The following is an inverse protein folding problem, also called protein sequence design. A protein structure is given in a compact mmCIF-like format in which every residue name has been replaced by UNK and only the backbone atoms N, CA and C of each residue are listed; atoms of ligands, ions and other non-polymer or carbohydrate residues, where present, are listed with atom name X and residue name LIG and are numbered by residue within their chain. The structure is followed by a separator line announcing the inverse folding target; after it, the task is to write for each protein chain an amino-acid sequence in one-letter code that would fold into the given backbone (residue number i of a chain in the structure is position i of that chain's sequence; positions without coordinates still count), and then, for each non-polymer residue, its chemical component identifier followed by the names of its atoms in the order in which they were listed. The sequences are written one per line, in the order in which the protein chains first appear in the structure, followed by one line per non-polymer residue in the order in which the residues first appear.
data_IF_203428541941
#
_entry.id   IF_203428541941
#
_cell.length_a   1.000
_cell.length_b   1.000
_cell.length_c   1.000
_cell.angle_alpha   90.00
_cell.angle_beta   90.00
_cell.angle_gamma   90.00
#
_symmetry.space_group_name_H-M   'P 1'
#
loop_
_entity.id
_entity.type
_entity.pdbx_description
1 polymer ?
#
# COMPACT_ATOMS: atom_id res chain seq x y z
N UNK A 1 190.45 -39.70 106.55
CA UNK A 1 191.00 -40.94 105.07
C UNK A 1 191.91 -42.01 106.08
N UNK A 2 191.94 -42.12 106.98
CA UNK A 2 191.40 -43.33 107.84
C UNK A 2 189.58 -43.50 107.02
N UNK A 3 188.96 -42.31 105.97
CA UNK A 3 188.55 -43.82 104.98
C UNK A 3 187.38 -44.54 105.63
N UNK A 4 186.23 -43.96 105.18
CA UNK A 4 185.30 -44.72 105.38
C UNK A 4 185.13 -46.53 106.34
N UNK A 5 186.39 -47.04 106.59
CA UNK A 5 187.07 -48.04 106.49
C UNK A 5 187.01 -48.94 108.11
N UNK A 6 187.38 -48.02 109.21
CA UNK A 6 187.28 -49.41 110.78
C UNK A 6 185.75 -49.34 110.48
N UNK A 7 184.45 -49.15 110.28
CA UNK A 7 184.22 -50.15 109.49
C UNK A 7 182.90 -50.29 109.74
N UNK A 8 181.73 -51.09 109.79
CA UNK A 8 181.83 -51.64 108.87
C UNK A 8 182.62 -53.32 109.41
N UNK A 9 182.67 -53.05 110.75
CA UNK A 9 183.83 -53.94 111.01
C UNK A 9 184.00 -53.87 112.63
N UNK A 10 183.19 -54.35 113.08
CA UNK A 10 183.49 -54.19 114.66
C UNK A 10 182.39 -53.70 115.47
N UNK A 11 181.02 -54.01 115.19
CA UNK A 11 181.18 -55.62 115.81
C UNK A 11 181.31 -55.92 117.11
N UNK A 12 180.30 -56.06 118.09
CA UNK A 12 180.36 -56.90 119.28
C UNK A 12 180.92 -56.13 120.55
N UNK A 13 179.79 -57.16 121.42
CA UNK A 13 179.78 -56.67 122.65
C UNK A 13 179.44 -55.80 123.84
N UNK A 14 178.15 -55.98 124.48
CA UNK A 14 177.37 -55.79 125.08
C UNK A 14 176.27 -54.33 125.59
N UNK A 15 175.47 -54.56 125.74
CA UNK A 15 174.00 -53.89 124.91
C UNK A 15 173.90 -52.48 125.98
N UNK A 16 173.47 -51.81 125.09
CA UNK A 16 173.00 -49.72 125.33
C UNK A 16 171.74 -50.05 125.79
N UNK A 17 170.98 -50.01 126.89
CA UNK A 17 169.93 -49.58 127.13
C UNK A 17 169.05 -48.44 126.74
N UNK A 18 168.48 -49.19 125.47
CA UNK A 18 166.76 -48.75 125.63
C UNK A 18 166.17 -49.72 126.97
N UNK A 19 165.18 -49.13 127.21
CA UNK A 19 164.40 -50.42 127.81
C UNK A 19 164.60 -50.47 129.26
N UNK A 20 163.40 -50.20 130.41
CA UNK A 20 162.87 -50.99 130.96
C UNK A 20 161.62 -49.84 131.27
N UNK A 21 160.53 -50.18 131.58
CA UNK A 21 159.53 -49.94 132.27
C UNK A 21 160.19 -49.46 133.94
N UNK A 22 159.80 -48.77 134.40
CA UNK A 22 160.16 -48.28 136.08
C UNK A 22 160.81 -48.97 136.56
N UNK A 23 161.87 -49.06 137.34
CA UNK A 23 162.77 -50.18 137.90
C UNK A 23 162.53 -50.68 139.40
N UNK A 24 161.26 -49.81 140.17
CA UNK A 24 161.04 -49.53 141.12
C UNK A 24 159.70 -49.55 140.92
N UNK A 25 158.88 -50.98 139.67
CA UNK A 25 157.80 -51.05 139.92
C UNK A 25 157.66 -52.32 139.90
N UNK A 26 157.46 -53.17 140.24
CA UNK A 26 157.86 -55.25 140.42
C UNK A 26 156.74 -55.19 139.62
N UNK A 27 157.02 -56.82 138.84
CA UNK A 27 156.07 -57.07 137.80
C UNK A 27 155.10 -58.15 138.69
N UNK A 28 154.81 -57.98 139.91
CA UNK A 28 154.03 -58.52 140.75
C UNK A 28 153.59 -57.61 141.70
N UNK A 29 153.66 -56.13 141.76
CA UNK A 29 153.25 -55.14 141.52
C UNK A 29 151.06 -55.00 141.55
N UNK A 30 150.53 -55.05 142.20
CA UNK A 30 149.33 -54.81 141.88
C UNK A 30 148.87 -53.95 140.90
N UNK A 31 149.62 -52.84 140.85
CA UNK A 31 149.95 -51.59 140.00
C UNK A 31 150.25 -51.74 139.04
N UNK A 32 151.47 -52.65 138.45
CA UNK A 32 151.61 -52.85 137.39
C UNK A 32 150.95 -52.41 135.91
N UNK A 33 150.18 -53.11 135.63
CA UNK A 33 148.77 -52.84 134.43
C UNK A 33 148.74 -51.72 134.15
N UNK A 34 148.40 -51.09 135.04
CA UNK A 34 148.11 -49.79 135.17
C UNK A 34 148.82 -48.92 134.72
N UNK A 35 150.18 -48.65 136.00
CA UNK A 35 150.84 -47.87 135.37
C UNK A 35 151.32 -48.04 133.99
N UNK A 36 151.77 -49.80 133.50
CA UNK A 36 151.97 -49.67 131.92
C UNK A 36 151.17 -49.20 130.76
N UNK A 37 149.91 -49.65 131.09
CA UNK A 37 149.32 -48.85 130.04
C UNK A 37 148.76 -47.37 129.93
N UNK A 38 149.06 -46.95 131.03
CA UNK A 38 149.39 -44.98 131.34
C UNK A 38 150.51 -45.24 130.36
N UNK A 39 151.70 -45.70 130.95
CA UNK A 39 153.22 -45.09 130.25
C UNK A 39 153.35 -45.58 128.57
N UNK A 40 152.07 -46.34 128.47
CA UNK A 40 151.94 -46.60 127.02
C UNK A 40 151.18 -45.83 125.86
N UNK A 41 150.26 -44.84 126.63
CA UNK A 41 149.45 -44.09 125.96
C UNK A 41 150.07 -42.47 126.70
N UNK A 42 151.19 -42.52 127.14
CA UNK A 42 152.36 -40.87 127.06
C UNK A 42 151.03 -40.71 128.46
N UNK A 43 150.24 -40.85 129.48
CA UNK A 43 149.46 -40.58 130.35
C UNK A 43 150.82 -40.24 131.66
N UNK A 44 151.36 -40.96 132.14
CA UNK A 44 152.46 -40.88 132.83
C UNK A 44 153.55 -41.65 132.26
N UNK A 45 154.89 -40.61 132.92
CA UNK A 45 156.16 -40.86 131.99
C UNK A 45 157.18 -40.67 133.56
N UNK A 46 157.40 -40.60 134.36
CA UNK A 46 157.97 -40.86 135.49
C UNK A 46 159.37 -39.77 135.84
N UNK A 47 159.88 -39.82 136.91
CA UNK A 47 160.85 -39.04 137.22
C UNK A 47 161.74 -39.16 136.56
N UNK A 48 162.92 -37.72 136.56
CA UNK A 48 164.15 -37.73 135.78
C UNK A 48 164.98 -38.99 136.13
N UNK A 49 165.12 -39.43 137.19
CA UNK A 49 165.92 -40.40 137.59
C UNK A 49 165.39 -42.16 137.02
N UNK A 50 164.55 -42.10 136.40
CA UNK A 50 164.14 -42.56 135.99
C UNK A 50 162.85 -43.95 136.75
N UNK A 51 162.71 -43.23 137.97
CA UNK A 51 161.63 -44.09 138.88
C UNK A 51 160.28 -43.69 138.22
N UNK A 52 159.58 -44.81 139.31
CA UNK A 52 157.91 -44.29 139.09
C UNK A 52 157.16 -43.82 140.40
N UNK A 53 157.88 -43.68 141.58
CA UNK A 53 158.03 -43.35 143.02
C UNK A 53 156.55 -43.46 143.32
N UNK A 54 156.07 -45.03 143.37
CA UNK A 54 154.91 -45.30 143.98
C UNK A 54 154.25 -45.19 145.03
N UNK A 55 155.32 -44.66 145.52
CA UNK A 55 154.57 -44.23 147.42
C UNK A 55 155.12 -42.96 147.40
N UNK A 56 155.05 -42.43 146.93
CA UNK A 56 155.12 -40.71 147.12
C UNK A 56 154.46 -39.70 146.45
N UNK A 57 153.66 -39.38 147.64
CA UNK A 57 152.66 -38.31 147.54
C UNK A 57 152.75 -37.65 146.52
N UNK A 58 151.97 -37.31 145.33
CA UNK A 58 151.98 -36.36 144.14
C UNK A 58 151.56 -34.92 144.44
N UNK A 59 151.85 -34.26 144.18
CA UNK A 59 151.89 -33.30 143.70
C UNK A 59 150.27 -32.71 143.01
N UNK A 60 149.44 -31.68 143.47
CA UNK A 60 148.38 -31.26 142.84
C UNK A 60 148.53 -30.68 141.07
N UNK A 61 150.00 -30.59 141.11
CA UNK A 61 150.46 -29.81 139.36
C UNK A 61 150.51 -31.25 138.93
N UNK A 62 151.59 -32.26 139.23
CA UNK A 62 151.52 -33.65 138.32
C UNK A 62 150.29 -34.46 138.57
N UNK A 63 149.14 -34.51 139.05
CA UNK A 63 148.15 -35.28 138.99
C UNK A 63 147.42 -34.31 137.76
N UNK A 64 147.28 -33.09 137.41
CA UNK A 64 146.17 -32.39 136.69
C UNK A 64 147.11 -32.20 135.41
N UNK A 65 148.56 -32.68 135.26
CA UNK A 65 149.35 -32.72 133.94
C UNK A 65 148.53 -34.21 133.45
N UNK A 66 148.62 -35.64 134.55
CA UNK A 66 147.95 -37.00 133.92
C UNK A 66 146.56 -36.70 133.60
N UNK A 67 145.88 -36.01 133.95
CA UNK A 67 144.33 -35.89 133.31
C UNK A 67 144.40 -35.47 132.22
N UNK A 68 144.99 -33.97 131.69
CA UNK A 68 145.60 -33.46 131.07
C UNK A 68 145.63 -34.71 129.73
N UNK A 69 146.49 -35.39 129.66
CA UNK A 69 147.29 -36.36 128.50
C UNK A 69 146.20 -37.18 128.38
N UNK A 70 145.03 -37.62 129.19
CA UNK A 70 144.14 -38.75 129.22
C UNK A 70 142.74 -38.02 128.50
N UNK A 71 142.81 -36.66 129.07
CA UNK A 71 141.69 -36.11 127.98
C UNK A 71 141.99 -35.75 126.66
N UNK A 72 143.52 -35.70 126.38
CA UNK A 72 143.88 -35.49 124.76
C UNK A 72 143.56 -37.08 124.16
N UNK A 73 144.30 -38.03 125.02
CA UNK A 73 143.72 -39.28 124.20
C UNK A 73 142.84 -39.59 123.92
N UNK A 74 141.47 -39.08 124.80
CA UNK A 74 140.07 -39.94 124.72
C UNK A 74 139.51 -38.66 123.25
N UNK A 75 139.27 -38.03 123.56
CA UNK A 75 139.65 -36.92 122.34
C UNK A 75 140.23 -37.47 120.84
N UNK A 76 141.31 -37.77 121.16
CA UNK A 76 141.63 -37.98 119.65
C UNK A 76 141.10 -39.32 119.27
N UNK A 77 140.92 -40.90 120.04
CA UNK A 77 140.09 -41.85 119.59
C UNK A 77 138.71 -41.75 119.75
N UNK A 78 138.03 -41.34 119.85
CA UNK A 78 136.25 -40.74 120.24
C UNK A 78 135.86 -39.82 118.92
N UNK A 79 136.97 -38.84 118.51
CA UNK A 79 136.53 -37.99 117.49
C UNK A 79 136.90 -38.59 115.92
N UNK A 80 138.16 -39.92 116.20
CA UNK A 80 138.50 -39.81 114.59
C UNK A 80 137.68 -40.88 114.07
N UNK A 81 136.75 -41.90 114.96
CA UNK A 81 136.05 -43.09 113.78
C UNK A 81 134.76 -43.61 114.32
N UNK A 82 133.79 -42.19 114.60
CA UNK A 82 132.35 -42.49 114.58
C UNK A 82 132.43 -41.17 113.51
N UNK A 83 132.91 -40.29 113.10
CA UNK A 83 132.50 -39.29 112.22
C UNK A 83 132.47 -39.69 110.52
N UNK A 84 133.03 -40.63 109.94
CA UNK A 84 133.00 -40.97 108.86
C UNK A 84 132.55 -40.94 107.80
N UNK A 85 131.33 -41.45 107.53
CA UNK A 85 130.19 -42.29 107.01
C UNK A 85 129.16 -42.40 107.22
N UNK A 86 128.35 -41.54 108.23
CA UNK A 86 127.13 -41.68 108.76
C UNK A 86 126.39 -40.16 108.27
N UNK A 87 127.50 -39.38 108.53
CA UNK A 87 126.80 -38.13 107.53
C UNK A 87 126.71 -38.13 106.15
N UNK A 88 127.71 -38.66 105.69
CA UNK A 88 126.73 -39.25 103.75
C UNK A 88 125.63 -39.90 103.81
N UNK A 89 125.85 -41.33 104.23
CA UNK A 89 124.46 -41.93 103.96
C UNK A 89 122.90 -40.96 104.50
N UNK A 90 123.10 -40.30 105.52
CA UNK A 90 122.02 -39.46 105.98
C UNK A 90 122.08 -38.29 105.29
N UNK A 91 122.95 -37.83 104.59
CA UNK A 91 123.02 -36.98 103.39
C UNK A 91 122.72 -37.30 102.15
N UNK A 92 122.31 -38.18 101.57
CA UNK A 92 121.91 -38.97 100.22
C UNK A 92 120.43 -38.82 100.30
N UNK A 93 119.87 -39.83 101.56
CA UNK A 93 118.65 -40.23 102.00
C UNK A 93 117.38 -39.16 102.04
N UNK A 94 118.79 -37.63 102.90
CA UNK A 94 117.92 -36.36 102.84
C UNK A 94 117.73 -36.01 101.77
N UNK A 95 118.44 -35.70 100.86
CA UNK A 95 118.11 -35.25 99.15
C UNK A 95 117.66 -36.07 98.60
N UNK A 96 117.14 -37.21 98.55
CA UNK A 96 115.85 -37.72 98.00
C UNK A 96 114.73 -37.59 98.64
N UNK A 97 114.74 -37.32 99.86
CA UNK A 97 113.55 -37.27 100.58
C UNK A 97 112.95 -35.80 100.64
N UNK A 98 113.87 -34.89 100.21
CA UNK A 98 113.76 -33.42 99.97
C UNK A 98 113.09 -33.69 98.59
N UNK A 99 113.97 -34.07 97.62
CA UNK A 99 113.43 -34.42 96.08
C UNK A 99 111.99 -35.00 96.03
N UNK A 100 111.53 -35.43 96.54
CA UNK A 100 109.89 -36.71 96.67
C UNK A 100 109.11 -35.36 97.47
N UNK A 101 109.32 -35.02 98.49
CA UNK A 101 108.50 -33.69 99.18
C UNK A 101 108.51 -32.62 97.98
N UNK A 102 109.53 -31.96 97.35
CA UNK A 102 109.25 -31.17 96.42
C UNK A 102 108.24 -31.74 95.18
N UNK A 103 108.47 -32.93 94.69
CA UNK A 103 107.56 -33.48 93.68
C UNK A 103 106.11 -33.32 94.44
N UNK A 104 105.81 -33.93 95.39
CA UNK A 104 104.67 -33.89 95.96
C UNK A 104 103.71 -32.59 96.56
N UNK A 105 104.84 -31.74 96.75
CA UNK A 105 104.29 -30.50 97.14
C UNK A 105 104.27 -29.79 95.80
N UNK A 106 104.62 -30.36 94.27
CA UNK A 106 104.44 -29.35 93.12
C UNK A 106 103.15 -30.29 92.70
N UNK A 107 102.94 -31.64 92.98
CA UNK A 107 101.29 -32.25 92.42
C UNK A 107 100.27 -32.06 92.94
N UNK A 108 100.66 -31.68 94.70
CA UNK A 108 99.79 -31.17 95.12
C UNK A 108 99.28 -29.95 94.53
N UNK A 109 100.13 -28.62 94.67
CA UNK A 109 99.85 -27.53 93.71
C UNK A 109 98.97 -27.45 92.15
N UNK A 110 99.55 -28.51 91.25
CA UNK A 110 98.96 -29.19 89.85
C UNK A 110 97.07 -28.82 90.51
N UNK A 111 96.98 -30.21 91.75
CA UNK A 111 95.70 -30.66 92.03
C UNK A 111 94.57 -29.37 92.48
N UNK A 112 95.54 -28.41 93.34
CA UNK A 112 94.96 -27.28 92.96
C UNK A 112 94.47 -26.33 91.91
N UNK A 113 95.15 -26.23 91.38
CA UNK A 113 95.17 -25.46 90.12
C UNK A 113 93.59 -26.47 89.16
N UNK A 114 94.11 -27.21 88.99
CA UNK A 114 92.85 -27.97 87.96
C UNK A 114 91.38 -28.03 88.47
N UNK A 115 91.14 -28.37 89.96
CA UNK A 115 90.07 -27.80 90.86
C UNK A 115 89.38 -26.22 90.67
N UNK A 116 90.22 -25.34 91.02
CA UNK A 116 90.16 -23.87 90.26
C UNK A 116 89.76 -24.30 88.94
N UNK A 117 90.24 -24.60 87.73
CA UNK A 117 90.18 -24.71 86.54
C UNK A 117 88.75 -25.36 86.27
N UNK A 118 87.97 -26.31 86.95
CA UNK A 118 87.55 -26.95 87.10
C UNK A 118 85.75 -26.19 87.55
N UNK A 119 86.09 -25.57 89.02
CA UNK A 119 85.14 -24.67 89.25
C UNK A 119 84.76 -23.32 88.56
N UNK A 120 86.01 -23.18 87.34
CA UNK A 120 85.39 -21.59 86.58
C UNK A 120 85.00 -22.08 85.44
N UNK A 121 85.43 -23.15 84.68
CA UNK A 121 84.68 -24.05 83.70
C UNK A 121 83.22 -24.35 84.02
N UNK A 122 83.02 -24.86 85.25
CA UNK A 122 81.53 -25.07 85.40
C UNK A 122 80.80 -24.18 85.93
N UNK A 123 81.66 -22.56 86.54
CA UNK A 123 80.39 -21.77 86.74
C UNK A 123 80.36 -20.51 85.38
N UNK A 124 81.42 -20.86 84.29
CA UNK A 124 81.36 -20.85 82.93
C UNK A 124 80.22 -21.09 82.27
N UNK A 125 80.05 -22.62 82.58
CA UNK A 125 78.86 -23.33 81.67
C UNK A 125 77.83 -22.96 82.10
N UNK A 126 77.40 -23.09 83.37
CA UNK A 126 76.02 -22.49 84.49
C UNK A 126 75.64 -21.50 83.43
N UNK A 127 76.61 -20.07 83.77
CA UNK A 127 76.73 -18.33 83.25
C UNK A 127 75.92 -18.81 81.65
N UNK A 128 76.56 -19.74 81.03
CA UNK A 128 76.08 -19.54 79.09
C UNK A 128 75.23 -20.32 79.03
N UNK A 129 74.57 -21.17 79.98
CA UNK A 129 73.72 -21.69 79.80
C UNK A 129 72.09 -20.95 80.63
N UNK A 130 72.19 -19.97 81.44
CA UNK A 130 71.63 -18.92 81.72
C UNK A 130 71.29 -18.33 80.27
N UNK A 131 72.50 -17.48 80.41
CA UNK A 131 72.35 -16.52 79.13
C UNK A 131 71.51 -17.24 77.58
N UNK A 132 72.10 -18.26 77.30
CA UNK A 132 71.15 -18.88 76.40
C UNK A 132 69.58 -19.27 76.16
N UNK A 133 69.33 -19.37 78.00
CA UNK A 133 67.30 -19.84 78.21
C UNK A 133 67.05 -18.10 77.89
N UNK A 134 67.95 -17.07 78.33
CA UNK A 134 67.23 -15.86 78.62
C UNK A 134 67.26 -15.22 76.59
N UNK A 135 67.94 -15.77 76.07
CA UNK A 135 67.99 -15.58 74.66
C UNK A 135 66.65 -16.07 74.20
N UNK A 136 66.60 -17.53 74.18
CA UNK A 136 65.37 -18.30 73.83
C UNK A 136 64.40 -17.62 74.65
N UNK A 137 64.35 -17.37 75.81
CA UNK A 137 62.71 -16.73 76.08
C UNK A 137 62.59 -14.89 75.24
N UNK A 138 63.39 -14.77 75.02
CA UNK A 138 63.58 -13.27 74.59
C UNK A 138 62.99 -13.22 73.13
N UNK A 139 63.67 -14.17 72.08
CA UNK A 139 63.10 -14.86 70.90
C UNK A 139 61.92 -15.45 71.11
N UNK A 140 61.16 -16.09 72.04
CA UNK A 140 60.05 -16.49 71.69
C UNK A 140 59.00 -15.50 71.93
N UNK A 141 59.36 -14.78 73.06
CA UNK A 141 58.52 -13.22 73.66
C UNK A 141 58.67 -12.67 72.26
N UNK A 142 59.39 -12.18 71.25
CA UNK A 142 59.68 -11.58 69.63
C UNK A 142 58.47 -12.62 68.81
N UNK A 143 58.31 -13.21 68.95
CA UNK A 143 57.82 -14.39 67.80
C UNK A 143 56.43 -14.38 68.42
N UNK A 144 55.91 -14.35 69.64
CA UNK A 144 55.04 -14.44 70.05
C UNK A 144 53.89 -13.22 69.91
N UNK A 145 54.59 -12.09 69.96
CA UNK A 145 54.57 -10.41 69.88
C UNK A 145 54.09 -10.25 68.20
N UNK A 146 55.15 -10.88 67.34
CA UNK A 146 55.07 -10.77 66.15
C UNK A 146 53.81 -11.33 65.68
N UNK A 147 53.71 -12.58 65.79
CA UNK A 147 52.48 -13.96 65.78
C UNK A 147 50.66 -12.87 66.05
N UNK A 148 50.72 -12.28 67.53
CA UNK A 148 49.83 -11.83 67.62
C UNK A 148 49.07 -10.37 67.26
N UNK A 149 50.61 -9.58 66.44
CA UNK A 149 50.35 -8.65 65.42
C UNK A 149 49.96 -9.05 64.33
N UNK A 150 50.59 -9.98 63.87
CA UNK A 150 49.81 -10.38 62.31
C UNK A 150 48.52 -11.21 62.44
N UNK A 151 48.03 -11.72 63.52
CA UNK A 151 46.43 -12.36 63.68
C UNK A 151 45.51 -11.16 63.94
N UNK A 152 46.13 -10.35 64.74
CA UNK A 152 45.05 -8.94 64.53
C UNK A 152 44.74 -8.17 63.03
N UNK A 153 45.74 -7.78 62.59
CA UNK A 153 45.54 -7.31 60.83
C UNK A 153 45.09 -8.01 60.57
N UNK A 154 45.32 -9.57 60.45
CA UNK A 154 44.14 -10.58 59.54
C UNK A 154 43.12 -10.56 60.18
N UNK A 155 42.42 -10.66 61.09
CA UNK A 155 41.38 -10.36 61.56
C UNK A 155 40.89 -9.22 61.07
N UNK A 156 41.30 -8.02 61.71
CA UNK A 156 40.79 -6.52 60.74
C UNK A 156 40.36 -7.09 58.85
N UNK A 157 41.38 -7.38 58.38
CA UNK A 157 41.36 -7.81 57.18
C UNK A 157 40.21 -8.20 56.60
N UNK A 158 39.86 -9.52 57.35
CA UNK A 158 38.87 -10.60 57.38
C UNK A 158 37.26 -9.69 57.46
N UNK A 159 37.29 -8.71 58.94
CA UNK A 159 36.51 -8.20 59.05
C UNK A 159 35.97 -7.31 58.06
N UNK A 160 36.36 -6.52 57.47
CA UNK A 160 36.25 -5.25 56.95
C UNK A 160 36.14 -6.28 55.22
N UNK A 161 36.95 -7.40 54.78
CA UNK A 161 36.24 -7.80 53.58
C UNK A 161 34.72 -8.64 53.93
N UNK A 162 34.63 -9.03 55.10
CA UNK A 162 32.89 -9.56 55.31
C UNK A 162 31.78 -8.79 54.99
N UNK A 163 32.73 -7.21 56.01
CA UNK A 163 31.29 -6.02 55.39
C UNK A 163 31.29 -5.64 54.22
N UNK A 164 32.33 -5.59 53.13
CA UNK A 164 32.19 -5.11 51.98
C UNK A 164 31.92 -6.08 51.20
N UNK A 165 31.66 -7.17 51.35
CA UNK A 165 30.87 -8.45 50.43
C UNK A 165 29.49 -8.27 51.04
N UNK A 166 29.33 -8.29 52.47
CA UNK A 166 27.34 -8.26 52.79
C UNK A 166 27.40 -6.84 52.60
N UNK A 167 27.56 -5.79 51.80
CA UNK A 167 27.08 -4.44 51.40
C UNK A 167 27.17 -4.86 49.83
N UNK A 168 28.05 -5.42 49.24
CA UNK A 168 27.97 -5.56 47.96
C UNK A 168 26.54 -6.76 47.35
N UNK A 169 26.71 -8.01 48.69
CA UNK A 169 25.30 -8.64 48.30
C UNK A 169 24.18 -7.88 48.44
N UNK A 170 24.25 -6.77 49.40
CA UNK A 170 22.52 -6.39 49.45
C UNK A 170 22.49 -5.11 48.52
N UNK A 171 23.19 -4.75 47.95
CA UNK A 171 22.97 -3.90 46.59
C UNK A 171 22.95 -4.85 45.49
N UNK A 172 23.37 -5.75 45.31
CA UNK A 172 23.29 -7.21 44.03
C UNK A 172 21.78 -7.53 44.31
N UNK A 173 21.16 -7.49 45.69
CA UNK A 173 19.54 -8.02 45.89
C UNK A 173 19.00 -6.85 45.41
N UNK A 174 18.64 -5.37 46.00
CA UNK A 174 18.24 -4.37 45.62
C UNK A 174 18.32 -4.16 44.10
N UNK A 175 19.20 -3.89 43.34
CA UNK A 175 19.63 -4.52 41.81
C UNK A 175 18.27 -5.24 40.90
N UNK A 176 18.50 -6.14 41.59
CA UNK A 176 17.70 -7.54 41.02
C UNK A 176 16.54 -6.49 41.20
N UNK A 177 15.68 -6.68 42.76
CA UNK A 177 14.46 -6.16 43.12
C UNK A 177 13.94 -5.36 41.92
N UNK A 178 14.75 -4.43 41.47
CA UNK A 178 14.85 -2.84 40.69
C UNK A 178 14.24 -3.60 39.14
N UNK A 179 15.75 -4.40 39.14
CA UNK A 179 14.74 -5.13 37.18
C UNK A 179 13.81 -5.72 37.75
N UNK A 180 13.70 -6.68 38.43
CA UNK A 180 12.46 -7.51 38.53
C UNK A 180 10.99 -6.72 38.41
N UNK A 181 10.83 -5.49 39.09
CA UNK A 181 10.09 -4.50 39.39
C UNK A 181 9.98 -4.00 37.93
N UNK A 182 10.48 -3.61 37.27
CA UNK A 182 10.82 -2.99 36.12
C UNK A 182 10.39 -3.73 35.09
N UNK A 183 10.23 -5.32 35.37
CA UNK A 183 9.97 -5.81 34.09
C UNK A 183 8.39 -6.54 34.38
N UNK A 184 8.26 -6.33 35.56
CA UNK A 184 6.59 -6.23 35.79
C UNK A 184 6.04 -5.32 35.27
N UNK A 185 6.56 -3.68 35.20
CA UNK A 185 5.83 -2.19 35.01
C UNK A 185 5.97 -2.66 33.31
N UNK A 186 6.51 -3.21 32.67
CA UNK A 186 6.96 -3.20 31.48
C UNK A 186 5.53 -4.30 30.62
N UNK A 187 5.72 -5.56 31.66
CA UNK A 187 4.18 -6.46 31.07
C UNK A 187 3.09 -5.99 31.49
N UNK A 188 3.23 -4.93 31.98
CA UNK A 188 1.92 -4.84 32.52
C UNK A 188 1.37 -3.89 31.32
N UNK A 189 2.23 -3.27 31.03
CA UNK A 189 1.93 -1.91 29.92
C UNK A 189 2.36 -2.20 28.92
N UNK A 190 2.74 -3.71 28.53
CA UNK A 190 2.72 -4.60 27.12
C UNK A 190 1.18 -5.20 27.27
N UNK A 191 0.59 -5.65 28.27
CA UNK A 191 -0.86 -5.97 28.68
C UNK A 191 -2.27 -5.28 28.48
N UNK A 192 -1.54 -4.16 28.89
CA UNK A 192 -2.53 -3.02 28.38
C UNK A 192 -2.74 -2.87 26.82
N UNK A 193 -1.66 -2.59 26.40
CA UNK A 193 -1.28 -2.38 24.85
C UNK A 193 -1.82 -3.42 23.87
N UNK A 194 -1.99 -4.99 24.37
CA UNK A 194 -2.23 -5.61 23.57
C UNK A 194 -3.89 -6.05 24.06
N UNK A 195 -4.38 -5.47 25.10
CA UNK A 195 -5.81 -5.10 25.13
C UNK A 195 -6.73 -4.40 24.46
N UNK A 196 -6.05 -3.36 24.61
CA UNK A 196 -6.41 -1.97 23.63
C UNK A 196 -6.04 -2.24 22.24
N UNK A 197 -5.31 -2.98 21.56
CA UNK A 197 -5.38 -3.26 20.12
C UNK A 197 -6.35 -4.45 19.59
N UNK A 198 -6.59 -5.23 20.85
CA UNK A 198 -7.64 -6.60 20.61
C UNK A 198 -8.89 -5.91 20.56
N UNK A 199 -9.41 -4.78 21.30
CA UNK A 199 -10.31 -4.37 21.27
C UNK A 199 -10.70 -3.35 19.74
N UNK A 200 -9.59 -2.60 19.11
CA UNK A 200 -9.68 -1.43 17.96
C UNK A 200 -9.97 -2.50 16.83
N UNK A 201 -9.27 -3.95 17.08
CA UNK A 201 -9.34 -5.07 15.98
C UNK A 201 -10.79 -5.55 15.83
N UNK A 202 -11.40 -5.85 16.55
CA UNK A 202 -12.70 -6.10 16.93
C UNK A 202 -13.60 -4.88 16.49
N UNK A 203 -13.32 -3.63 16.90
CA UNK A 203 -14.23 -2.62 15.92
C UNK A 203 -14.40 -2.58 14.71
N UNK A 204 -13.12 -2.84 14.40
CA UNK A 204 -12.41 -2.68 12.66
C UNK A 204 -13.62 -4.17 12.12
N UNK A 205 -12.97 -5.44 12.91
CA UNK A 205 -14.38 -6.35 12.20
C UNK A 205 -15.78 -5.93 12.52
N UNK A 206 -16.03 -5.59 13.31
CA UNK A 206 -17.74 -4.91 13.06
C UNK A 206 -18.01 -3.98 12.52
N UNK A 207 -17.57 -3.19 12.51
CA UNK A 207 -17.71 -2.02 11.18
C UNK A 207 -17.60 -3.17 9.61
N UNK A 208 -16.11 -3.57 9.22
CA UNK A 208 -16.41 -4.46 7.90
C UNK A 208 -17.44 -5.00 7.78
N UNK A 209 -18.22 -5.67 8.67
CA UNK A 209 -19.27 -6.96 9.00
C UNK A 209 -20.58 -5.98 8.27
N UNK A 210 -20.68 -4.48 8.80
CA UNK A 210 -21.50 -3.73 8.73
C UNK A 210 -21.29 -3.99 6.79
N UNK A 211 -20.18 -2.75 6.73
CA UNK A 211 -20.27 -2.32 5.17
C UNK A 211 -20.51 -3.53 4.38
N UNK A 212 -20.36 -4.75 4.31
CA UNK A 212 -20.44 -5.84 3.73
C UNK A 212 -21.61 -6.41 3.37
N UNK A 213 -22.73 -6.32 4.82
CA UNK A 213 -24.05 -6.26 4.86
C UNK A 213 -24.79 -4.77 3.89
N UNK A 214 -24.23 -4.04 3.82
CA UNK A 214 -25.06 -2.79 3.48
C UNK A 214 -24.22 -2.85 1.94
N UNK A 215 -23.14 -3.31 1.33
CA UNK A 215 -22.87 -3.46 -0.48
C UNK A 215 -24.00 -4.80 -0.60
N UNK A 216 -24.64 -5.33 -0.24
CA UNK A 216 -24.85 -6.19 -0.47
C UNK A 216 -26.38 -5.95 -0.95
N UNK A 217 -26.79 -5.52 0.46
CA UNK A 217 -28.49 -4.41 0.12
C UNK A 217 -28.32 -3.42 -1.06
N UNK A 218 -27.03 -2.87 -1.38
CA UNK A 218 -27.01 -1.55 -2.46
C UNK A 218 -27.41 -2.62 -3.60
N UNK A 219 -26.34 -3.37 -3.82
CA UNK A 219 -26.21 -4.44 -4.97
C UNK A 219 -27.70 -4.83 -5.26
N UNK A 220 -28.14 -5.94 -4.11
CA UNK A 220 -29.89 -6.26 -4.60
C UNK A 220 -30.55 -4.86 -5.07
N UNK A 221 -30.74 -3.77 -4.07
CA UNK A 221 -31.55 -2.67 -4.59
C UNK A 221 -30.93 -2.31 -6.11
N UNK A 222 -29.74 -1.90 -6.44
CA UNK A 222 -29.47 -1.81 -7.67
C UNK A 222 -29.46 -2.65 -9.08
N UNK A 223 -30.00 -3.92 -8.67
CA UNK A 223 -30.68 -4.95 -9.75
C UNK A 223 -32.12 -4.44 -9.53
N UNK A 224 -32.94 -4.15 -8.44
CA UNK A 224 -34.20 -4.36 -8.51
C UNK A 224 -34.81 -3.00 -9.42
N UNK A 225 -33.63 -1.71 -9.31
CA UNK A 225 -33.88 -0.83 -10.05
C UNK A 225 -33.51 -1.14 -11.40
N UNK A 226 -32.35 -1.78 -12.21
CA UNK A 226 -32.37 -2.47 -13.45
C UNK A 226 -33.36 -3.42 -13.76
N UNK A 227 -33.90 -4.36 -13.27
CA UNK A 227 -35.09 -4.61 -13.85
C UNK A 227 -36.44 -4.08 -13.96
N UNK A 228 -36.56 -3.08 -13.02
CA UNK A 228 -37.61 -2.04 -13.22
C UNK A 228 -37.41 -1.43 -14.36
N UNK A 229 -36.23 -0.41 -14.69
CA UNK A 229 -36.37 0.34 -15.35
C UNK A 229 -35.59 -0.68 -17.13
N UNK A 230 -35.42 -1.58 -16.98
CA UNK A 230 -35.72 -2.72 -18.20
C UNK A 230 -37.28 -3.16 -18.70
N UNK A 231 -38.22 -3.13 -17.94
CA UNK A 231 -39.31 -3.34 -18.06
C UNK A 231 -40.36 -2.22 -18.41
N UNK A 232 -39.37 -1.17 -17.87
CA UNK A 232 -40.20 0.56 -18.74
C UNK A 232 -39.94 0.68 -19.63
N UNK A 233 -38.74 0.34 -19.95
CA UNK A 233 -37.94 0.51 -21.23
C UNK A 233 -38.85 -0.22 -22.76
N UNK A 234 -38.40 -1.67 -22.35
CA UNK A 234 -39.25 -2.57 -22.81
C UNK A 234 -41.10 -1.99 -23.19
N UNK A 235 -41.32 -2.10 -22.58
CA UNK A 235 -43.06 -1.53 -22.33
C UNK A 235 -43.34 -0.20 -23.06
N UNK A 236 -42.27 0.82 -22.82
CA UNK A 236 -41.96 1.93 -24.14
C UNK A 236 -41.82 1.81 -25.34
N UNK A 237 -40.95 0.91 -25.23
CA UNK A 237 -40.78 0.37 -27.48
C UNK A 237 -42.09 -0.45 -27.84
N UNK A 238 -42.27 -1.14 -26.58
CA UNK A 238 -43.21 -1.77 -27.82
C UNK A 238 -44.91 -0.89 -27.64
N UNK A 239 -44.89 0.20 -26.89
CA UNK A 239 -46.11 1.30 -27.65
C UNK A 239 -45.51 2.25 -28.45
N UNK A 240 -43.95 2.26 -28.71
CA UNK A 240 -43.97 3.19 -30.10
C UNK A 240 -43.72 2.18 -31.21
N UNK A 241 -43.78 1.22 -31.03
CA UNK A 241 -43.49 -0.26 -32.26
C UNK A 241 -44.89 0.23 -32.94
N UNK A 242 -46.12 0.05 -31.78
CA UNK A 242 -47.82 0.29 -32.06
C UNK A 242 -48.23 0.68 -32.67
N UNK A 243 -47.64 2.26 -32.25
CA UNK A 243 -47.68 3.70 -32.70
C UNK A 243 -47.49 3.88 -34.23
N UNK A 244 -46.28 3.17 -34.37
CA UNK A 244 -45.48 3.25 -35.78
C UNK A 244 -46.61 2.30 -37.02
N UNK A 245 -46.61 1.43 -35.95
CA UNK A 245 -47.86 0.26 -37.43
C UNK A 245 -49.19 1.05 -37.53
N UNK A 246 -49.71 2.15 -36.33
CA UNK A 246 -50.68 2.82 -36.54
C UNK A 246 -50.84 3.62 -37.39
N UNK A 247 -49.63 4.93 -37.63
CA UNK A 247 -49.30 5.77 -38.32
C UNK A 247 -48.94 5.19 -39.64
N UNK A 248 -48.32 4.27 -39.70
CA UNK A 248 -48.14 3.56 -41.27
C UNK A 248 -49.54 2.92 -41.88
N UNK A 249 -50.10 2.55 -41.32
CA UNK A 249 -51.54 1.69 -41.97
C UNK A 249 -52.42 3.06 -41.99
N UNK A 250 -52.51 4.03 -41.42
CA UNK A 250 -53.18 5.37 -41.47
C UNK A 250 -52.52 6.09 -42.80
N UNK A 251 -51.52 5.99 -42.78
CA UNK A 251 -50.57 6.69 -44.30
C UNK A 251 -51.02 5.78 -45.17
N UNK A 252 -51.04 4.54 -45.39
CA UNK A 252 -51.39 3.53 -46.56
C UNK A 252 -52.74 3.65 -46.57
N UNK A 253 -53.44 3.77 -46.12
CA UNK A 253 -55.01 4.52 -46.36
C UNK A 253 -55.37 5.66 -46.90
N UNK A 254 -54.40 6.77 -46.49
CA UNK A 254 -54.84 8.21 -47.25
C UNK A 254 -54.60 7.73 -48.50
N UNK A 255 -53.62 7.19 -48.47
CA UNK A 255 -52.74 7.23 -50.31
C UNK A 255 -53.50 6.63 -50.84
N UNK A 256 -54.29 5.36 -50.41
CA UNK A 256 -55.42 4.76 -50.94
C UNK A 256 -56.60 5.75 -51.76
N UNK A 257 -57.07 6.62 -50.60
CA UNK A 257 -58.03 7.63 -50.54
C UNK A 257 -57.56 8.32 -51.56
N UNK A 258 -56.75 9.17 -51.42
CA UNK A 258 -56.07 10.00 -52.52
C UNK A 258 -55.89 9.78 -54.46
N UNK A 259 -55.89 8.45 -54.23
CA UNK A 259 -55.75 7.77 -55.98
C UNK A 259 -56.85 7.76 -55.78
N UNK A 260 -57.76 6.93 -54.96
CA UNK A 260 -59.20 6.60 -55.28
C UNK A 260 -59.83 8.30 -55.80
N UNK A 261 -59.66 9.50 -55.66
CA UNK A 261 -60.36 10.74 -55.46
C UNK A 261 -59.69 11.51 -56.60
N UNK A 262 -57.99 11.46 -57.16
CA UNK A 262 -57.89 11.39 -58.08
C UNK A 262 -58.35 10.68 -59.28
N UNK A 263 -58.62 9.16 -59.31
CA UNK A 263 -59.35 8.77 -60.72
C UNK A 263 -60.42 8.94 -60.60
N UNK A 264 -61.48 9.36 -59.18
CA UNK A 264 -62.51 10.01 -59.59
C UNK A 264 -62.61 11.68 -60.17
N UNK A 265 -61.73 12.55 -59.73
CA UNK A 265 -61.88 13.47 -60.53
C UNK A 265 -61.34 13.21 -62.23
N UNK A 266 -60.47 13.06 -62.45
CA UNK A 266 -60.13 12.41 -63.55
C UNK A 266 -61.52 12.15 -64.76
N UNK A 267 -62.47 10.84 -63.98
CA UNK A 267 -63.14 9.99 -64.73
C UNK A 267 -64.16 11.68 -65.11
N UNK A 268 -64.66 12.44 -63.73
CA UNK A 268 -65.57 13.43 -63.48
C UNK A 268 -64.97 14.73 -64.64
N UNK A 269 -63.56 14.95 -65.02
CA UNK A 269 -63.26 15.71 -66.18
C UNK A 269 -63.69 15.22 -67.53
N UNK A 270 -63.00 13.45 -67.87
CA UNK A 270 -63.65 13.36 -69.15
C UNK A 270 -65.30 13.24 -69.11
N UNK A 271 -65.78 12.94 -68.39
CA UNK A 271 -67.28 13.17 -68.52
C UNK A 271 -67.63 14.85 -69.02
N UNK A 272 -67.41 15.69 -67.98
CA UNK A 272 -67.34 16.97 -68.45
C UNK A 272 -67.45 17.46 -70.44
N UNK A 273 -65.95 17.05 -70.35
CA UNK A 273 -65.31 17.30 -71.50
C UNK A 273 -66.55 16.76 -72.10
N UNK A 274 -66.71 15.40 -72.32
CA UNK A 274 -67.40 14.53 -73.83
C UNK A 274 -69.16 15.88 -73.69
N UNK A 275 -69.52 16.29 -72.32
CA UNK A 275 -70.63 16.23 -72.30
C UNK A 275 -70.36 17.78 -73.42
N UNK A 276 -69.77 18.66 -72.86
CA UNK A 276 -69.38 19.53 -73.81
C UNK A 276 -69.02 19.46 -75.22
N UNK A 277 -68.88 18.59 -75.79
CA UNK A 277 -68.48 18.20 -77.19
C UNK A 277 -69.70 17.39 -77.80
N UNK A 278 -70.41 17.33 -76.95
CA UNK A 278 -71.56 16.65 -77.52
C UNK A 278 -72.28 17.79 -77.65
N UNK A 279 -72.68 18.55 -76.44
CA UNK A 279 -73.61 19.97 -76.43
C UNK A 279 -72.99 20.53 -77.74
N UNK A 280 -71.70 20.51 -78.07
CA UNK A 280 -71.36 21.70 -78.96
C UNK A 280 -71.93 20.73 -80.54
N UNK A 281 -72.08 19.76 -80.37
CA UNK A 281 -71.65 18.81 -81.78
C UNK A 281 -73.38 19.03 -81.95
N UNK A 282 -74.60 19.01 -81.36
CA UNK A 282 -75.85 18.99 -81.21
C UNK A 282 -76.78 20.52 -81.35
N UNK A 283 -75.48 21.78 -81.13
CA UNK A 283 -75.64 23.16 -81.49
C UNK A 283 -75.16 23.22 -82.86
N UNK A 284 -74.24 22.59 -83.18
CA UNK A 284 -73.64 23.25 -84.61
C UNK A 284 -74.21 22.04 -85.40
N UNK A 285 -75.65 21.27 -85.48
CA UNK A 285 -75.97 20.46 -86.00
C UNK A 285 -77.49 20.90 -86.40
N UNK A 286 -78.06 21.88 -85.06
CA UNK A 286 -79.13 22.63 -84.87
C UNK A 286 -79.17 23.49 -85.72
N UNK A 287 -78.24 24.61 -85.82
CA UNK A 287 -77.91 25.86 -86.41
C UNK A 287 -77.83 25.48 -87.91
N UNK A 288 -77.15 24.42 -88.76
CA UNK A 288 -76.62 24.23 -90.13
C UNK A 288 -78.41 23.37 -90.46
N UNK A 289 -79.15 23.05 -89.87
CA UNK A 289 -80.45 22.33 -90.08
C UNK A 289 -81.49 23.65 -90.01
N UNK A 290 -81.26 25.06 -89.04
CA UNK A 290 -81.86 26.40 -89.01
C UNK A 290 -81.52 27.05 -90.40
N UNK A 291 -79.55 26.67 -90.71
CA UNK A 291 -79.47 27.45 -91.90
C UNK A 291 -79.97 26.50 -93.18
N UNK A 292 -79.98 25.18 -93.83
CA UNK A 292 -80.99 24.59 -94.59
C UNK A 292 -82.46 25.33 -94.84
N UNK A 293 -83.07 25.50 -93.80
CA UNK A 293 -84.45 25.52 -93.42
C UNK A 293 -84.27 27.67 -94.22
N UNK A 294 -83.77 28.48 -93.89
CA UNK A 294 -83.70 29.42 -94.29
C UNK A 294 -83.43 29.71 -95.69
N UNK A 295 -82.50 28.89 -96.30
CA UNK A 295 -82.06 28.72 -97.86
C UNK A 295 -83.38 28.23 -98.73
N UNK A 296 -83.90 27.01 -97.69
CA UNK A 296 -85.41 26.51 -99.09
C UNK A 296 -86.58 27.54 -98.75
N UNK A 297 -86.94 28.63 -97.48
CA UNK A 297 -87.58 29.19 -97.55
C UNK A 297 -87.22 30.54 -98.28
N UNK A 298 -85.95 30.98 -98.63
CA UNK A 298 -85.50 31.69 -99.40
C UNK A 298 -85.74 31.48 -100.84
N UNK A 299 -85.12 29.91 -101.40
CA UNK A 299 -85.63 29.57 -102.43
C UNK A 299 -87.34 29.79 -103.02
N UNK A 300 -87.93 29.00 -102.29
CA UNK A 300 -89.51 29.36 -102.23
C UNK A 300 -90.08 30.78 -103.06
N UNK A 301 -89.69 31.58 -101.77
CA UNK A 301 -89.95 32.98 -102.13
C UNK A 301 -89.42 33.71 -103.27
N UNK A 302 -88.37 33.02 -104.06
CA UNK A 302 -88.09 33.90 -105.18
C UNK A 302 -88.94 33.13 -106.21
N UNK A 303 -89.10 31.50 -105.93
CA UNK A 303 -90.39 31.16 -106.90
C UNK A 303 -91.47 31.28 -107.28
N UNK A 304 -91.98 31.61 -106.03
CA UNK A 304 -92.86 32.18 -106.05
C UNK A 304 -93.01 33.82 -106.64
N UNK A 305 -92.58 34.83 -106.30
CA UNK A 305 -91.76 36.11 -106.90
C UNK A 305 -91.44 35.50 -108.44
N UNK A 306 -91.12 34.53 -109.03
CA UNK A 306 -91.35 34.05 -110.46
C UNK A 306 -92.93 34.31 -110.66
N UNK A 307 -93.27 33.45 -110.43
CA UNK A 307 -94.82 32.55 -110.58
C UNK A 307 -95.82 33.75 -110.57
N UNK A 308 -95.81 35.19 -109.41
CA UNK A 308 -96.56 35.76 -109.49
C UNK A 308 -96.24 36.71 -110.72
N UNK A 309 -95.01 36.91 -111.44
CA UNK A 309 -94.64 38.13 -112.35
C UNK A 309 -95.29 37.11 -113.83
N UNK A 310 -95.03 35.55 -114.06
CA UNK A 310 -95.62 35.13 -114.86
C UNK A 310 -97.32 35.36 -114.56
N UNK A 311 -98.05 34.93 -114.00
CA UNK A 311 -99.39 35.61 -113.30
C UNK A 311 -100.04 36.86 -113.78
N UNK A 312 -98.69 38.03 -113.83
CA UNK A 312 -99.64 39.26 -113.86
C UNK A 312 -98.94 39.85 -115.28
N UNK A 313 -97.93 38.93 -115.96
CA UNK A 313 -97.92 38.93 -117.51
C UNK A 313 -98.92 38.41 -118.05
N UNK A 314 -99.52 37.17 -117.55
CA UNK A 314 -100.57 36.19 -118.52
C UNK A 314 -102.09 37.23 -118.51
N UNK A 315 -102.61 38.07 -117.17
CA UNK A 315 -103.42 38.97 -117.12
C UNK A 315 -103.02 39.93 -118.00
N UNK A 316 -102.17 40.35 -118.05
CA UNK A 316 -101.66 41.71 -119.58
C UNK A 316 -102.29 41.35 -120.27
N UNK A 317 -101.90 40.15 -120.77
CA UNK A 317 -102.29 39.55 -122.36
C UNK A 317 -103.94 39.45 -122.58
N UNK A 318 -104.06 38.93 -121.55
CA UNK A 318 -105.99 38.70 -121.66
C UNK A 318 -106.68 39.98 -121.19
N UNK A 319 -105.85 40.88 -120.62
CA UNK A 319 -106.01 42.53 -120.67
C UNK A 319 -106.59 42.18 -122.20
N UNK A 320 -105.32 42.46 -122.88
CA UNK A 320 -105.29 42.66 -124.53
C UNK A 320 -105.95 42.09 -124.98
N UNK A 321 -106.37 41.22 -124.94
CA UNK A 321 -107.16 40.26 -125.69
C UNK A 321 -108.93 40.32 -125.85
N UNK A 322 -109.49 41.05 -124.01
CA UNK A 322 -110.46 41.31 -123.90
C UNK A 322 -110.84 43.00 -124.23
N UNK A 323 -109.82 43.80 -124.79
CA UNK A 323 -109.71 44.84 -125.17
C UNK A 323 -110.34 44.76 -126.67
N UNK A 324 -109.20 43.96 -127.17
CA UNK A 324 -109.93 43.56 -129.03
C UNK A 324 -111.35 42.95 -129.42
N UNK A 325 -111.31 42.76 -128.09
CA UNK A 325 -113.16 41.93 -128.39
C UNK A 325 -113.84 43.14 -128.22
N UNK A 326 -114.07 43.67 -126.83
CA UNK A 326 -114.52 44.68 -127.14
C UNK A 326 -114.87 45.99 -128.16
N UNK A 327 -113.29 46.19 -129.05
CA UNK A 327 -113.37 46.82 -130.09
C UNK A 327 -114.14 46.00 -131.12
N UNK A 328 -114.59 44.89 -131.56
CA UNK A 328 -114.99 43.77 -132.04
C UNK A 328 -116.39 44.13 -132.13
N UNK A 329 -117.08 43.89 -130.82
CA UNK A 329 -118.05 44.08 -130.42
C UNK A 329 -118.57 45.57 -131.03
N UNK A 330 -117.96 46.39 -130.69
CA UNK A 330 -118.20 47.99 -131.05
C UNK A 330 -118.47 48.20 -132.34
N UNK A 331 -117.32 47.94 -133.18
CA UNK A 331 -117.94 47.31 -134.88
C UNK A 331 -119.03 46.70 -135.05
N UNK A 332 -119.78 46.17 -134.49
CA UNK A 332 -120.86 44.98 -135.03
C UNK A 332 -121.88 46.12 -134.55
N UNK A 333 -121.58 46.66 -133.50
CA UNK A 333 -122.73 47.20 -132.88
C UNK A 333 -123.10 48.77 -134.16
N UNK A 334 -122.33 48.70 -134.63
CA UNK A 334 -122.27 50.09 -135.73
C UNK A 334 -122.69 49.26 -136.62
N UNK A 335 -122.14 47.98 -137.27
CA UNK A 335 -122.66 47.42 -138.27
C UNK A 335 -124.00 46.95 -138.33
N UNK A 336 -125.12 46.93 -137.19
CA UNK A 336 -126.03 46.15 -136.95
C UNK A 336 -127.51 47.81 -136.77
N UNK A 337 -126.90 49.02 -136.32
CA UNK A 337 -127.53 50.02 -136.36
C UNK A 337 -127.36 50.51 -137.90
N UNK A 338 -126.66 50.33 -138.45
CA UNK A 338 -126.38 50.68 -140.49
C UNK A 338 -127.46 49.77 -140.65
N UNK A 339 -128.00 48.23 -140.48
CA UNK A 339 -128.63 47.60 -140.65
C UNK A 339 -130.32 47.92 -140.35
N UNK A 340 -130.28 48.02 -139.60
CA UNK A 340 -131.84 48.42 -138.84
C UNK A 340 -132.13 49.75 -139.56
N UNK A 341 -131.29 50.46 -139.77
CA UNK A 341 -131.50 51.79 -140.48
C UNK A 341 -132.21 51.75 -142.08
N UNK A 342 -131.86 50.68 -142.73
CA UNK A 342 -131.86 50.72 -144.22
C UNK A 342 -133.41 49.70 -143.60
N UNK A 343 -133.78 48.75 -143.06
CA UNK A 343 -134.73 48.24 -143.21
C UNK A 343 -135.90 49.40 -142.78
N UNK A 344 -136.06 50.13 -142.21
CA UNK A 344 -136.92 51.31 -141.97
C UNK A 344 -136.96 51.75 -142.85
N UNK A 345 -136.25 52.33 -143.66
CA UNK A 345 -136.53 53.21 -145.08
C UNK A 345 -137.20 52.03 -145.76
N UNK A 346 -137.02 50.57 -146.32
CA UNK A 346 -137.67 49.80 -146.75
C UNK A 346 -139.17 49.53 -146.04
N UNK A 347 -139.17 49.47 -145.26
CA UNK A 347 -140.55 49.33 -144.64
C UNK A 347 -141.57 50.23 -145.17
N UNK A 348 -140.97 51.88 -145.01
CA UNK A 348 -141.64 52.84 -145.31
C UNK A 348 -142.12 53.23 -146.39
N UNK A 349 -141.23 52.90 -147.57
CA UNK A 349 -141.49 52.86 -148.49
C UNK A 349 -142.90 51.71 -149.27
N UNK A 350 -142.68 50.54 -148.76
CA UNK A 350 -144.18 49.35 -149.08
C UNK A 350 -145.20 50.22 -148.44
N UNK A 351 -145.06 50.88 -147.69
CA UNK A 351 -146.13 51.29 -146.54
C UNK A 351 -147.10 52.43 -147.08
N UNK A 352 -146.34 53.34 -147.95
CA UNK A 352 -146.74 54.38 -148.57
C UNK A 352 -147.25 53.65 -150.62
N UNK A 353 -146.73 52.75 -150.48
CA UNK A 353 -147.40 52.44 -152.21
C UNK A 353 -148.91 51.40 -151.52
N UNK A 354 -148.87 50.74 -150.58
CA UNK A 354 -149.81 50.04 -150.09
C UNK A 354 -151.04 51.04 -150.34
N UNK A 355 -150.58 52.37 -149.47
CA UNK A 355 -151.75 53.68 -149.25
C UNK A 355 -152.38 53.71 -150.89
N UNK A 356 -151.46 54.32 -151.52
CA UNK A 356 -151.83 54.77 -153.05
C UNK A 356 -152.59 53.26 -153.96
N UNK A 357 -152.65 52.58 -153.34
CA UNK A 357 -153.32 51.40 -154.34
C UNK A 357 -154.67 51.19 -154.13
N UNK A 358 -154.86 51.62 -152.43
CA UNK A 358 -156.28 52.06 -151.69
C UNK A 358 -156.84 53.00 -152.31
N UNK A 359 -156.15 54.21 -152.47
CA UNK A 359 -156.68 55.53 -152.48
C UNK A 359 -157.60 55.32 -154.09
N UNK A 360 -157.11 54.51 -155.00
CA UNK A 360 -157.38 54.44 -156.72
C UNK A 360 -158.83 53.62 -156.21
N UNK A 361 -158.35 52.74 -155.86
CA UNK A 361 -159.68 51.65 -155.73
C UNK A 361 -161.07 51.95 -154.85
N UNK A 362 -161.10 53.39 -153.62
CA UNK A 362 -162.00 53.83 -153.56
C UNK A 362 -162.73 55.10 -154.72
N UNK A 363 -161.54 55.33 -155.62
CA UNK A 363 -162.54 56.42 -156.60
C UNK A 363 -162.73 55.61 -157.66
N UNK A 364 -163.14 54.52 -158.03
CA UNK A 364 -163.49 53.90 -159.05
C UNK A 364 -164.87 53.10 -158.70
N UNK A 365 -165.03 53.27 -157.10
CA UNK A 365 -166.00 52.51 -156.32
C UNK A 365 -167.27 53.51 -156.43
N UNK A 366 -167.16 55.35 -156.18
CA UNK A 366 -167.52 56.26 -155.96
C UNK A 366 -168.46 56.47 -157.44
N UNK A 367 -167.38 56.64 -158.56
CA UNK A 367 -168.00 56.76 -159.91
C UNK A 367 -169.05 55.79 -160.27
N UNK A 368 -168.88 54.29 -160.04
CA UNK A 368 -169.73 53.98 -159.92
C UNK A 368 -170.92 53.50 -159.65
N UNK A 369 -171.27 53.96 -158.30
CA UNK A 369 -172.61 54.33 -157.37
C UNK A 369 -173.28 55.28 -157.88
N UNK A 370 -172.63 56.82 -158.49
CA UNK A 370 -172.82 57.80 -159.40
C UNK A 370 -173.88 57.37 -160.52
N UNK A 371 -173.70 56.48 -160.86
CA UNK A 371 -173.62 56.22 -162.40
C UNK A 371 -175.45 55.48 -162.40
N UNK A 372 -175.32 54.34 -161.36
CA UNK A 372 -176.55 53.88 -160.57
C UNK A 372 -177.81 54.74 -160.03
N UNK A 373 -177.61 55.71 -159.78
CA UNK A 373 -178.11 56.98 -159.31
C UNK A 373 -179.11 57.75 -160.01
N UNK A 374 -178.05 57.86 -161.32
CA UNK A 374 -178.86 58.41 -162.36
C UNK A 374 -179.55 57.93 -163.08
N UNK A 375 -179.80 56.19 -163.32
CA UNK A 375 -180.66 55.70 -163.59
C UNK A 375 -181.90 55.73 -162.91
N UNK A 376 -181.70 55.39 -161.90
CA UNK A 376 -183.17 55.31 -160.48
C UNK A 376 -184.04 56.50 -160.81
N UNK A 377 -183.42 57.76 -160.98
CA UNK A 377 -184.68 58.85 -160.79
C UNK A 377 -185.31 59.01 -162.19
N UNK A 378 -184.48 58.91 -163.58
CA UNK A 378 -185.38 58.78 -164.28
C UNK A 378 -186.69 57.52 -165.07
N UNK A 379 -186.64 56.66 -163.97
CA UNK A 379 -187.69 55.50 -164.23
C UNK A 379 -188.93 55.79 -163.30
N UNK A 380 -188.72 56.34 -161.87
CA UNK A 380 -189.68 56.79 -161.14
C UNK A 380 -190.72 58.00 -162.16
N UNK A 381 -190.02 59.14 -162.41
CA UNK A 381 -190.83 60.05 -163.68
C UNK A 381 -191.80 59.23 -164.63
N UNK A 382 -191.23 58.53 -165.05
CA UNK A 382 -192.30 58.16 -166.39
C UNK A 382 -193.69 56.94 -165.45
N UNK A 383 -193.03 56.92 -164.45
CA UNK A 383 -194.35 55.82 -163.91
C UNK A 383 -195.59 56.56 -163.60
N UNK A 384 -195.38 58.10 -162.98
CA UNK A 384 -195.92 58.86 -162.23
C UNK A 384 -197.27 59.20 -163.51
N UNK A 385 -196.40 59.45 -164.58
CA UNK A 385 -196.99 59.79 -165.68
C UNK A 385 -198.15 58.68 -166.48
N UNK A 386 -198.32 57.13 -166.02
CA UNK A 386 -198.43 56.02 -166.61
C UNK A 386 -199.72 56.46 -165.60
N UNK A 387 -200.05 55.85 -164.53
CA UNK A 387 -201.17 55.94 -163.71
C UNK A 387 -201.57 57.18 -163.77
N UNK A 388 -201.35 58.07 -163.61
CA UNK A 388 -202.07 59.52 -164.14
C UNK A 388 -203.16 59.31 -165.62
N UNK A 389 -203.20 58.50 -166.44
CA UNK A 389 -203.71 57.83 -167.55
C UNK A 389 -205.18 56.72 -167.69
N UNK A 390 -204.60 55.90 -166.57
CA UNK A 390 -205.27 54.80 -166.40
C UNK A 390 -206.99 55.23 -165.53
N UNK A 391 -206.63 56.40 -164.40
CA UNK A 391 -207.43 56.82 -163.60
C UNK A 391 -208.55 57.94 -164.24
N UNK A 392 -208.46 58.50 -165.78
CA UNK A 392 -209.20 59.29 -166.43
C UNK A 392 -209.90 58.18 -167.51
N UNK A 393 -209.66 57.02 -167.22
CA UNK A 393 -210.12 56.42 -168.66
C UNK A 393 -210.93 55.39 -167.63
N UNK A 394 -211.12 55.25 -166.85
CA UNK A 394 -211.69 53.91 -166.01
C UNK A 394 -213.24 54.86 -165.16
N UNK A 395 -213.27 56.36 -165.12
CA UNK A 395 -214.43 57.34 -164.96
C UNK A 395 -215.06 57.55 -165.93
N UNK A 396 -214.58 57.27 -167.62
CA UNK A 396 -215.54 57.33 -168.39
C UNK A 396 -216.32 56.64 -168.98
N UNK A 397 -216.14 55.19 -168.63
CA UNK A 397 -217.32 53.80 -168.66
C UNK A 397 -217.64 53.58 -167.76
N UNK A 398 -217.58 53.73 -166.51
CA UNK A 398 -218.48 53.49 -165.42
C UNK A 398 -219.92 53.91 -165.10
N UNK A 399 -220.98 53.83 -165.67
CA UNK A 399 -222.16 54.22 -165.69
C UNK A 399 -223.07 55.60 -165.59
N UNK A 400 -223.81 55.65 -166.10
CA UNK A 400 -225.31 55.70 -166.00
C UNK A 400 -226.13 57.01 -165.03
#
# INVERSE_FOLDING_TARGET
MKRVLLTVAMLSVFFSAMFAFFPDVPKDHWAYEYVWKLWQRGIFIGYPDGEFKGDRYITRYEAATAVSRLLDFIEQKMLAGASGDLAQVVGNLSDKYMALEEKVNGLTGILDTLASQIGTTQANLTETERELLEKIDAVKEEIEMEFDKEISLNREVVNNIGLKLGNLSRDYERYKENVDAKISEVNEKLAALEKDLGNKIADLEGIVNLHEKDIINIYNKISSVNEELNNKIAATEEKLSRKDEEISAMVELHEKDIINLYNKVAALNEDLNKKILDTKAELSAKIESQEKTLNMVYTKLLDTESKLNDEISALKEKDAEIQKTVDLHEQDIVNLYGKTSSLEEDLNMKYNETNEKIDQVKAELEDKIESVKAYNRNLSILTGAFFGILGLILIAISGK
#
